data_IF_192392219185
#
_entry.id   IF_192392219185
#
_cell.length_a   1.000
_cell.length_b   1.000
_cell.length_c   1.000
_cell.angle_alpha   90.00
_cell.angle_beta   90.00
_cell.angle_gamma   90.00
#
_symmetry.space_group_name_H-M   'P 1'
#
loop_
_entity.id
_entity.type
_entity.pdbx_description
1 polymer ?
#
# COMPACT_ATOMS: atom_id res chain seq x y z
N UNK A 1 9.54 -19.71 -42.33
CA UNK A 1 10.16 -19.48 -41.09
C UNK A 1 9.44 -19.37 -40.19
N UNK A 2 8.83 -20.46 -39.43
CA UNK A 2 8.09 -20.63 -38.24
C UNK A 2 8.47 -19.81 -37.08
N UNK A 3 7.59 -19.23 -36.13
CA UNK A 3 7.52 -19.61 -34.82
C UNK A 3 5.82 -18.81 -34.49
N UNK A 4 4.77 -19.31 -33.99
CA UNK A 4 3.52 -18.86 -33.66
C UNK A 4 4.27 -19.17 -31.86
N UNK A 5 3.90 -17.95 -30.99
CA UNK A 5 3.56 -17.95 -29.73
C UNK A 5 2.75 -17.72 -29.09
N UNK A 6 1.25 -17.69 -29.96
CA UNK A 6 -0.44 -17.28 -29.59
C UNK A 6 -0.77 -17.95 -28.02
N UNK A 7 -0.38 -16.25 -27.40
CA UNK A 7 -0.55 -15.74 -25.86
C UNK A 7 -2.04 -16.13 -26.12
N UNK A 8 -2.44 -17.22 -25.44
CA UNK A 8 -3.39 -17.85 -24.44
C UNK A 8 -4.88 -17.32 -24.72
N UNK A 9 -5.23 -17.85 -25.68
CA UNK A 9 -7.03 -17.93 -25.94
C UNK A 9 -7.75 -18.26 -24.51
N UNK A 10 -7.94 -17.26 -23.62
CA UNK A 10 -8.50 -16.72 -22.88
C UNK A 10 -10.19 -17.04 -23.36
N UNK A 11 -10.50 -17.89 -23.42
CA UNK A 11 -12.39 -18.37 -23.97
C UNK A 11 -13.10 -17.98 -22.53
N UNK A 12 -13.77 -16.89 -22.62
CA UNK A 12 -15.29 -17.10 -21.44
C UNK A 12 -16.21 -15.70 -22.62
N UNK A 13 -17.19 -15.45 -22.56
CA UNK A 13 -17.85 -14.99 -23.45
C UNK A 13 -18.56 -13.75 -22.38
N UNK A 14 -18.06 -13.81 -20.97
CA UNK A 14 -18.27 -13.09 -20.13
C UNK A 14 -16.81 -11.44 -20.22
N UNK A 15 -16.63 -11.58 -21.32
CA UNK A 15 -15.27 -10.15 -21.20
C UNK A 15 -15.40 -9.57 -22.30
N UNK A 16 -16.80 -9.66 -22.79
CA UNK A 16 -17.34 -9.27 -23.65
C UNK A 16 -17.90 -7.45 -23.31
N UNK A 17 -18.31 -7.68 -22.18
CA UNK A 17 -18.75 -6.51 -21.40
C UNK A 17 -18.24 -5.21 -21.16
N UNK A 18 -16.68 -5.45 -21.29
CA UNK A 18 -15.59 -4.48 -20.79
C UNK A 18 -14.31 -4.20 -21.68
N UNK A 19 -15.05 -3.93 -23.22
CA UNK A 19 -14.35 -3.01 -23.93
C UNK A 19 -13.98 -1.91 -23.58
N UNK A 20 -14.16 -1.45 -22.62
CA UNK A 20 -13.78 -0.19 -21.83
C UNK A 20 -12.35 0.36 -21.60
N UNK A 21 -11.92 1.25 -22.65
CA UNK A 21 -11.07 2.30 -21.98
C UNK A 21 -10.00 1.61 -23.00
N UNK A 22 -9.86 2.03 -24.68
CA UNK A 22 -8.85 1.91 -25.35
C UNK A 22 -7.49 2.68 -24.59
N UNK A 23 -6.42 2.19 -24.73
CA UNK A 23 -5.42 2.37 -24.33
C UNK A 23 -4.59 3.78 -24.64
N UNK A 24 -5.32 4.16 -25.73
CA UNK A 24 -4.82 5.34 -26.81
C UNK A 24 -5.97 6.58 -26.50
N UNK A 25 -7.37 6.25 -26.24
CA UNK A 25 -7.83 7.35 -26.53
C UNK A 25 -8.21 8.60 -24.74
N UNK A 26 -7.91 9.76 -25.72
CA UNK A 26 -7.54 10.98 -24.33
C UNK A 26 -8.76 11.72 -23.90
N UNK A 27 -9.11 10.78 -22.90
CA UNK A 27 -10.49 11.52 -22.47
C UNK A 27 -10.23 12.50 -21.99
N UNK A 28 -9.92 14.09 -22.19
CA UNK A 28 -10.25 15.09 -21.62
C UNK A 28 -11.50 15.33 -20.40
N UNK A 29 -11.37 15.49 -19.04
CA UNK A 29 -12.80 15.49 -18.19
C UNK A 29 -12.85 16.83 -18.28
N UNK A 30 -14.45 17.17 -18.17
CA UNK A 30 -14.50 18.17 -17.63
C UNK A 30 -14.58 18.77 -16.16
N UNK A 31 -13.65 19.61 -15.97
CA UNK A 31 -12.63 20.12 -14.54
C UNK A 31 -14.29 19.42 -13.73
N UNK A 32 -15.40 19.79 -13.46
CA UNK A 32 -16.50 19.17 -12.63
C UNK A 32 -16.33 17.96 -12.47
N UNK A 33 -15.64 16.71 -13.05
CA UNK A 33 -15.44 15.70 -12.82
C UNK A 33 -14.41 15.15 -12.14
N UNK A 34 -13.27 15.65 -12.91
CA UNK A 34 -11.59 15.52 -12.41
C UNK A 34 -11.73 16.28 -10.63
N UNK A 35 -12.44 17.22 -10.28
CA UNK A 35 -12.55 17.93 -8.84
C UNK A 35 -13.60 16.77 -8.34
N UNK A 36 -14.73 15.81 -9.00
CA UNK A 36 -15.46 15.19 -7.88
C UNK A 36 -14.33 13.97 -7.52
N UNK A 37 -13.54 13.12 -9.12
CA UNK A 37 -12.58 12.36 -8.46
C UNK A 37 -11.07 12.59 -7.85
N UNK A 38 -11.44 14.04 -7.47
CA UNK A 38 -10.36 14.10 -6.63
C UNK A 38 -9.89 13.34 -4.84
N UNK A 39 -8.36 13.52 -4.88
CA UNK A 39 -8.68 12.72 -3.36
C UNK A 39 -9.74 13.58 -2.20
N UNK A 40 -9.88 14.82 -2.24
CA UNK A 40 -10.07 15.86 -1.27
C UNK A 40 -12.14 14.74 -0.91
N UNK A 41 -12.50 14.12 -2.12
CA UNK A 41 -13.96 13.45 -2.15
C UNK A 41 -14.06 12.24 -2.36
N UNK A 42 -12.69 11.44 -2.04
CA UNK A 42 -12.62 10.20 -1.69
C UNK A 42 -12.92 9.65 0.19
N UNK A 43 -13.33 8.51 -0.17
CA UNK A 43 -13.68 8.02 1.33
C UNK A 43 -12.38 8.04 2.04
N UNK A 44 -12.70 7.92 3.35
CA UNK A 44 -11.70 7.48 4.47
C UNK A 44 -10.73 6.17 4.05
N UNK A 45 -11.21 5.70 3.35
CA UNK A 45 -10.31 4.38 3.16
C UNK A 45 -9.68 4.73 1.97
N UNK A 46 -10.25 4.99 1.25
CA UNK A 46 -9.86 5.63 -0.20
C UNK A 46 -8.12 6.55 0.18
N UNK A 47 -8.39 7.46 1.00
CA UNK A 47 -7.09 8.59 1.07
C UNK A 47 -6.40 7.75 2.02
N UNK A 48 -6.53 6.51 2.87
CA UNK A 48 -5.67 5.72 3.86
C UNK A 48 -4.45 4.95 2.77
N UNK A 49 -5.71 4.52 1.92
CA UNK A 49 -4.98 3.36 0.78
C UNK A 49 -3.88 4.17 -0.67
N UNK A 50 -4.35 5.51 -0.51
CA UNK A 50 -3.56 6.43 -1.64
C UNK A 50 -1.89 6.80 -0.39
N UNK A 51 -2.33 6.84 1.03
CA UNK A 51 -1.51 7.13 1.47
C UNK A 51 -0.33 6.09 2.03
N UNK A 52 -0.73 4.89 2.25
CA UNK A 52 0.08 3.75 2.32
C UNK A 52 0.46 3.19 1.18
N UNK A 53 -0.02 4.06 -0.57
CA UNK A 53 0.94 3.47 -1.47
C UNK A 53 1.78 3.95 -1.86
N UNK A 54 1.57 5.39 -0.87
CA UNK A 54 2.94 6.65 -1.84
C UNK A 54 4.21 6.06 -0.81
N UNK A 55 3.51 5.83 0.89
CA UNK A 55 4.95 5.34 1.44
C UNK A 55 5.29 4.05 0.87
N UNK A 56 4.48 3.13 0.44
CA UNK A 56 5.00 1.53 0.03
C UNK A 56 6.10 1.70 -1.27
N UNK A 57 5.41 3.10 -1.77
CA UNK A 57 6.42 3.14 -3.53
C UNK A 57 7.85 3.09 -2.95
N UNK A 58 7.63 4.30 -1.80
CA UNK A 58 9.56 4.96 -1.79
C UNK A 58 10.08 3.77 -1.01
N UNK A 59 9.96 2.75 -0.55
CA UNK A 59 10.27 1.75 -0.11
C UNK A 59 10.33 0.41 -1.25
N UNK A 60 10.25 0.21 -2.25
CA UNK A 60 10.17 -0.56 -3.38
C UNK A 60 11.45 -0.79 -3.75
N UNK A 61 11.81 -2.49 -4.36
CA UNK A 61 13.20 -2.45 -4.62
C UNK A 61 12.94 -2.93 -5.68
N UNK A 62 12.24 -3.17 -6.56
CA UNK A 62 11.75 -2.99 -8.15
C UNK A 62 10.28 -2.33 -8.07
N UNK A 63 9.81 -2.39 -9.59
CA UNK A 63 8.41 -1.30 -9.71
C UNK A 63 7.12 -2.73 -9.15
N UNK A 64 7.28 -3.58 -8.86
CA UNK A 64 6.30 -4.76 -8.69
C UNK A 64 5.92 -5.13 -7.40
N UNK A 65 7.02 -4.87 -6.55
CA UNK A 65 7.65 -4.74 -4.91
C UNK A 65 6.51 -4.85 -4.39
N UNK A 66 5.84 -5.95 -4.14
CA UNK A 66 4.31 -5.27 -3.00
C UNK A 66 4.77 -6.36 -1.43
N UNK A 67 5.62 -6.89 -1.53
CA UNK A 67 6.06 -7.89 -0.47
C UNK A 67 7.27 -7.84 0.34
N UNK A 68 8.15 -7.46 -0.16
CA UNK A 68 9.61 -7.25 1.13
C UNK A 68 8.93 -6.60 2.30
N UNK A 69 10.00 -7.19 2.97
CA UNK A 69 10.16 -6.66 4.55
C UNK A 69 9.67 -5.38 4.40
N UNK A 70 10.80 -4.51 3.83
CA UNK A 70 10.92 -3.23 3.57
C UNK A 70 9.38 -2.51 3.43
N UNK A 71 8.73 -2.82 2.75
CA UNK A 71 7.38 -2.52 2.15
C UNK A 71 6.40 -2.89 3.38
N UNK A 72 6.72 -4.05 3.44
CA UNK A 72 5.38 -4.32 4.66
C UNK A 72 5.41 -3.25 6.06
N UNK A 73 7.05 -3.18 6.46
CA UNK A 73 7.15 -2.25 7.60
C UNK A 73 6.58 -0.43 7.33
N UNK A 74 6.67 -0.28 6.26
CA UNK A 74 6.64 1.00 5.94
C UNK A 74 4.77 0.89 5.63
N UNK A 75 4.31 0.48 5.11
CA UNK A 75 2.32 0.19 5.15
C UNK A 75 1.95 0.18 6.76
N UNK A 76 2.57 -0.93 7.04
CA UNK A 76 2.23 -1.11 9.06
C UNK A 76 2.20 -0.13 9.95
N UNK A 77 3.12 0.83 9.24
CA UNK A 77 3.41 2.19 9.91
C UNK A 77 2.76 3.50 9.86
N UNK A 78 2.37 3.13 8.54
CA UNK A 78 0.76 4.09 7.97
C UNK A 78 0.04 3.86 8.77
N UNK A 79 -0.46 2.72 8.85
CA UNK A 79 -1.54 2.11 9.53
C UNK A 79 -1.63 1.90 10.87
N UNK A 80 -0.60 2.23 11.72
CA UNK A 80 -0.17 2.34 13.35
C UNK A 80 -0.65 3.83 13.29
N UNK A 81 0.11 4.67 13.11
CA UNK A 81 0.39 5.59 12.86
C UNK A 81 -1.13 6.55 12.96
N UNK A 82 -2.27 6.23 12.05
CA UNK A 82 -3.61 6.33 11.69
C UNK A 82 -4.67 6.01 12.77
N UNK A 83 -3.98 4.96 13.30
CA UNK A 83 -5.15 3.80 14.20
C UNK A 83 -4.62 4.78 16.04
N UNK A 84 -3.44 5.42 15.94
CA UNK A 84 -2.72 6.18 17.43
C UNK A 84 -3.69 6.91 16.99
N UNK A 85 -3.75 7.71 16.41
CA UNK A 85 -4.51 9.28 16.19
C UNK A 85 -6.10 8.97 16.38
N UNK A 86 -6.66 7.84 16.00
CA UNK A 86 -8.00 7.05 16.25
C UNK A 86 -8.43 6.68 17.71
N UNK A 87 -7.27 6.35 18.36
CA UNK A 87 -7.02 5.93 19.88
C UNK A 87 -7.26 6.94 20.52
N UNK A 88 -6.64 7.97 20.72
CA UNK A 88 -6.46 9.46 21.40
C UNK A 88 -7.35 10.00 21.00
N UNK A 89 -8.69 9.92 20.24
CA UNK A 89 -9.91 10.51 20.25
C UNK A 89 -11.10 9.58 21.17
N UNK A 90 -10.54 8.40 20.77
CA UNK A 90 -11.87 7.26 21.15
C UNK A 90 -10.61 6.05 22.31
N UNK A 91 -10.19 6.66 23.50
CA UNK A 91 -9.96 6.22 24.36
C UNK A 91 -10.25 4.39 24.94
N UNK A 92 -11.90 4.52 24.89
CA UNK A 92 -12.14 3.51 25.24
C UNK A 92 -12.65 2.35 24.33
N UNK A 93 -12.56 2.14 23.16
CA UNK A 93 -11.85 1.44 21.68
C UNK A 93 -11.53 0.73 22.23
N UNK A 94 -11.48 -0.28 22.67
CA UNK A 94 -10.95 -1.57 23.02
C UNK A 94 -10.45 -2.69 21.93
N UNK A 95 -11.39 -3.07 21.07
CA UNK A 95 -11.15 -4.00 20.44
C UNK A 95 -9.87 -3.21 19.08
N UNK A 96 -10.56 -2.03 18.78
CA UNK A 96 -9.41 -1.59 18.03
C UNK A 96 -8.23 -1.65 18.60
N UNK A 97 -7.64 -1.29 20.03
CA UNK A 97 -6.75 -1.03 20.77
C UNK A 97 -5.99 -2.58 20.55
N UNK A 98 -6.63 -3.22 20.59
CA UNK A 98 -6.11 -4.70 20.29
C UNK A 98 -5.93 -4.90 19.23
N UNK A 99 -6.48 -4.76 17.50
CA UNK A 99 -6.20 -4.13 16.29
C UNK A 99 -4.50 -3.65 16.22
N UNK A 100 -4.53 -2.49 17.07
CA UNK A 100 -3.14 -1.73 17.00
C UNK A 100 -2.02 -2.49 17.59
N UNK A 101 -2.36 -2.84 18.43
CA UNK A 101 -1.09 -3.52 19.48
C UNK A 101 -0.88 -4.65 18.46
N UNK A 102 -1.86 -5.35 18.05
CA UNK A 102 -1.37 -6.81 17.15
C UNK A 102 -0.79 -6.33 15.87
N UNK A 103 -0.85 -5.25 15.14
CA UNK A 103 -0.33 -4.43 14.07
C UNK A 103 1.16 -4.05 14.14
N UNK A 104 1.64 -3.46 15.78
CA UNK A 104 2.52 -3.10 16.47
C UNK A 104 3.92 -3.94 16.36
N UNK A 105 3.30 -5.07 17.45
CA UNK A 105 3.72 -6.38 17.52
C UNK A 105 4.51 -7.15 16.00
N UNK A 106 3.31 -7.41 15.22
CA UNK A 106 3.92 -7.90 13.66
C UNK A 106 4.95 -6.64 13.04
N UNK A 107 4.99 -5.47 13.60
CA UNK A 107 5.54 -4.48 12.99
C UNK A 107 7.17 -4.85 13.49
N UNK A 108 7.27 -4.80 14.84
CA UNK A 108 8.48 -5.32 15.68
C UNK A 108 9.14 -6.47 15.37
N UNK A 109 8.25 -7.70 14.95
CA UNK A 109 8.73 -9.10 14.31
C UNK A 109 9.41 -8.89 12.98
N UNK A 110 8.86 -7.68 12.22
CA UNK A 110 9.08 -7.91 11.06
C UNK A 110 10.37 -6.90 10.69
N UNK A 111 10.93 -5.69 12.02
CA UNK A 111 11.83 -5.35 12.28
C UNK A 111 12.86 -6.47 12.55
N UNK A 112 12.89 -6.64 13.95
CA UNK A 112 13.59 -7.90 14.26
C UNK A 112 14.18 -9.02 13.23
N UNK A 113 13.47 -9.12 12.28
CA UNK A 113 13.44 -10.33 11.13
C UNK A 113 14.79 -9.56 10.09
N UNK A 114 14.68 -8.07 9.79
CA UNK A 114 15.09 -7.43 8.66
C UNK A 114 16.64 -7.26 9.62
N UNK A 115 16.96 -6.96 10.79
CA UNK A 115 17.99 -6.83 11.56
C UNK A 115 18.49 -7.93 11.16
N UNK A 116 18.35 -8.85 11.36
CA UNK A 116 18.75 -10.49 11.32
C UNK A 116 19.09 -11.08 9.92
N UNK A 117 18.35 -10.63 8.66
CA UNK A 117 18.58 -11.39 7.66
C UNK A 117 19.47 -9.90 6.72
N UNK A 118 19.10 -8.48 6.95
CA UNK A 118 20.11 -7.39 5.96
C UNK A 118 19.48 -6.75 6.85
N UNK A 119 21.40 -6.30 7.54
CA UNK A 119 21.52 -5.30 8.44
C UNK A 119 21.08 -3.73 7.74
N UNK A 120 21.80 -4.05 6.68
CA UNK A 120 21.71 -2.41 5.72
C UNK A 120 20.07 -2.02 5.21
N UNK A 121 19.50 -2.74 4.95
CA UNK A 121 18.39 -2.67 4.84
C UNK A 121 17.37 -2.14 6.40
N UNK A 122 17.88 -2.85 7.11
CA UNK A 122 17.08 -2.17 8.87
C UNK A 122 17.72 -0.73 8.73
N UNK A 123 19.06 -0.32 8.89
CA UNK A 123 19.73 0.50 9.17
C UNK A 123 18.81 2.45 7.89
N UNK A 124 18.35 1.49 6.67
CA UNK A 124 17.77 2.57 6.07
C UNK A 124 16.64 2.82 6.32
N UNK A 125 16.09 1.33 6.53
CA UNK A 125 14.60 1.47 6.92
C UNK A 125 13.83 2.21 8.31
N UNK A 126 14.98 2.41 9.14
CA UNK A 126 14.99 2.70 10.14
C UNK A 126 14.87 4.36 10.09
N UNK A 127 15.89 5.01 9.64
CA UNK A 127 16.25 6.08 9.27
C UNK A 127 14.89 6.76 8.44
N UNK A 128 14.81 6.19 6.86
CA UNK A 128 14.05 6.93 6.00
C UNK A 128 12.21 7.04 6.91
N UNK A 129 12.03 6.04 8.07
CA UNK A 129 10.69 5.87 8.82
C UNK A 129 11.09 7.05 9.86
N UNK A 130 12.30 7.43 10.41
CA UNK A 130 12.33 8.27 11.73
C UNK A 130 12.28 7.41 12.82
N UNK A 131 12.56 6.12 13.07
CA UNK A 131 11.95 5.18 14.36
C UNK A 131 13.45 5.15 14.71
N UNK A 132 13.34 5.39 16.22
CA UNK A 132 14.05 4.48 16.79
C UNK A 132 13.65 3.51 17.25
N UNK A 133 14.74 2.30 16.86
CA UNK A 133 14.23 0.32 17.18
C UNK A 133 14.67 1.01 18.42
N UNK A 134 14.12 0.70 20.01
CA UNK A 134 13.92 0.48 21.60
C UNK A 134 14.11 -1.25 21.59
N UNK A 135 15.07 -1.72 22.14
CA UNK A 135 15.30 -3.13 22.22
C UNK A 135 14.66 -3.41 22.97
#
# INVERSE_FOLDING_TARGET
>A
MLRRSIVRSFSSASDRRYKLLDPKVNWKMSEAVEKVLSLSNASSKERRKASSQQVADAFRLHDLDCGSTRVQIARLTVEINALKLHLEKHPKDFSTKYGFRKKLGKREGLIKYLKRTNPTDYVYTLKTLGMAHRL
#
